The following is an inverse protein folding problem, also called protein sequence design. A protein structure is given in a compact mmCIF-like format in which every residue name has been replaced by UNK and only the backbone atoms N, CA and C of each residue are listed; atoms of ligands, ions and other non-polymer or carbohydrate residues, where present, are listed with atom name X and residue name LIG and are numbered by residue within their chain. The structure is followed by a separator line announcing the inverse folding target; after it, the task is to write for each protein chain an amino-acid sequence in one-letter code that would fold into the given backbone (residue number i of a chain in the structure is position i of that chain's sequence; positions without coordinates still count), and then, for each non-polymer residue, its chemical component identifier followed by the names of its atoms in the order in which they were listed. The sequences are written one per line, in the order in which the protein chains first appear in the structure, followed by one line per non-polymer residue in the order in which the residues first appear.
data_IF_150675545262
#
_entry.id   IF_150675545262
#
_cell.length_a   1.000
_cell.length_b   1.000
_cell.length_c   1.000
_cell.angle_alpha   90.00
_cell.angle_beta   90.00
_cell.angle_gamma   90.00
#
_symmetry.space_group_name_H-M   'P 1'
#
loop_
_entity.id
_entity.type
_entity.pdbx_description
1 polymer ?
#
# COMPACT_ATOMS: atom_id res chain seq x y z
N UNK A 1 21.57 19.54 -5.07
CA UNK A 1 22.00 18.72 -3.54
C UNK A 1 20.36 19.96 -2.78
N UNK A 2 19.66 21.01 -3.63
CA UNK A 2 18.50 21.68 -3.27
C UNK A 2 17.35 20.92 -2.57
N UNK A 3 16.98 19.73 -4.16
CA UNK A 3 16.03 18.59 -4.06
C UNK A 3 15.77 17.80 -3.41
N UNK A 4 16.60 16.92 -2.77
CA UNK A 4 16.92 16.19 -1.59
C UNK A 4 16.57 17.15 -0.06
N UNK A 5 16.87 18.11 0.09
CA UNK A 5 16.81 18.89 1.34
C UNK A 5 15.61 19.45 1.23
N UNK A 6 14.77 19.41 -0.19
CA UNK A 6 13.27 19.95 0.18
C UNK A 6 12.06 19.45 0.17
N UNK A 7 12.58 17.91 -0.02
CA UNK A 7 11.81 16.88 0.17
C UNK A 7 12.08 16.40 1.93
N UNK A 8 13.33 16.58 2.61
CA UNK A 8 13.19 16.13 3.79
C UNK A 8 12.79 16.92 4.31
N UNK A 9 12.68 18.24 4.24
CA UNK A 9 11.50 19.50 4.93
C UNK A 9 10.40 19.29 4.61
N UNK A 10 9.95 18.92 3.64
CA UNK A 10 8.43 18.77 3.09
C UNK A 10 7.82 17.72 3.98
N UNK A 11 8.45 16.35 3.97
CA UNK A 11 8.03 14.92 4.63
C UNK A 11 8.62 15.34 6.21
N UNK A 12 9.11 16.35 6.71
CA UNK A 12 9.46 15.85 8.20
C UNK A 12 7.92 17.25 8.71
N UNK A 13 7.85 18.48 7.90
CA UNK A 13 6.81 19.29 8.32
C UNK A 13 5.47 18.57 8.18
N UNK A 14 5.04 17.67 7.23
CA UNK A 14 3.59 16.97 6.90
C UNK A 14 3.81 15.89 7.88
N UNK A 15 4.94 15.41 8.63
CA UNK A 15 4.63 14.32 9.80
C UNK A 15 4.53 15.14 11.08
N UNK A 16 5.08 16.28 11.32
CA UNK A 16 4.96 17.18 12.11
C UNK A 16 3.35 17.09 12.69
N UNK A 17 3.06 17.75 11.66
CA UNK A 17 1.37 18.28 11.37
C UNK A 17 0.52 16.72 11.70
N UNK A 18 0.32 15.41 11.39
CA UNK A 18 0.21 14.51 11.91
C UNK A 18 0.62 14.09 13.06
N UNK A 19 2.01 14.40 13.45
CA UNK A 19 2.39 13.70 14.63
C UNK A 19 2.46 14.67 16.15
N UNK A 20 1.92 15.33 16.40
CA UNK A 20 2.35 16.72 17.58
C UNK A 20 3.51 16.22 18.38
N UNK A 21 3.13 14.72 18.74
CA UNK A 21 4.17 14.58 20.31
C UNK A 21 5.52 14.19 19.44
N UNK A 22 5.79 14.47 18.18
CA UNK A 22 7.67 13.93 18.23
C UNK A 22 8.13 15.09 18.13
N UNK A 23 9.32 15.78 18.08
CA UNK A 23 9.75 16.94 18.38
C UNK A 23 10.41 17.00 16.70
N UNK A 24 10.05 18.22 16.03
CA UNK A 24 10.41 18.04 14.77
C UNK A 24 12.33 17.76 14.49
N UNK A 25 13.19 18.19 15.53
CA UNK A 25 14.45 17.83 15.79
C UNK A 25 14.72 16.55 16.19
N UNK A 26 14.07 15.78 16.93
CA UNK A 26 13.89 14.51 16.61
C UNK A 26 13.85 13.73 15.51
N UNK A 27 12.78 13.96 14.68
CA UNK A 27 12.51 13.27 13.44
C UNK A 27 13.59 13.96 12.14
N UNK A 28 13.95 14.88 12.67
CA UNK A 28 15.43 15.58 11.51
C UNK A 28 16.32 14.65 11.73
N UNK A 29 17.11 14.51 13.03
CA UNK A 29 18.05 13.61 13.64
C UNK A 29 18.04 12.38 12.85
N UNK A 30 16.93 11.43 12.99
CA UNK A 30 16.24 10.01 12.50
C UNK A 30 16.71 10.05 10.88
N UNK A 31 15.79 11.01 10.52
CA UNK A 31 15.82 10.93 8.87
C UNK A 31 17.51 11.18 8.57
N UNK A 32 18.29 12.33 8.98
CA UNK A 32 19.54 12.03 8.69
C UNK A 32 20.34 10.82 9.16
N UNK A 33 20.22 10.25 10.37
CA UNK A 33 20.84 9.16 10.52
C UNK A 33 21.10 7.93 9.54
N UNK A 34 19.47 7.86 9.08
CA UNK A 34 18.94 7.09 8.61
C UNK A 34 19.35 6.79 7.01
N UNK A 35 19.52 8.41 6.46
CA UNK A 35 20.00 8.55 5.21
C UNK A 35 21.38 8.28 5.36
N UNK A 36 22.51 8.39 6.39
CA UNK A 36 23.88 7.73 7.01
C UNK A 36 24.36 6.61 6.56
N UNK A 37 22.98 5.74 7.37
CA UNK A 37 23.18 4.39 7.24
C UNK A 37 22.95 4.17 5.94
N UNK A 38 21.89 4.87 4.70
CA UNK A 38 21.60 4.04 3.38
C UNK A 38 22.86 4.25 2.72
N UNK A 39 23.44 5.23 2.85
CA UNK A 39 24.66 6.00 2.07
C UNK A 39 25.88 4.87 2.33
N UNK A 40 25.77 4.17 3.39
CA UNK A 40 26.85 3.41 3.40
C UNK A 40 26.66 2.02 3.36
N UNK A 41 25.93 1.88 2.67
CA UNK A 41 24.88 0.68 2.09
C UNK A 41 25.31 0.34 0.46
N UNK A 42 25.65 0.92 -0.05
CA UNK A 42 25.83 1.16 -1.37
C UNK A 42 24.57 0.90 -2.22
N UNK A 43 24.60 0.97 -3.91
CA UNK A 43 23.43 1.09 -4.29
C UNK A 43 22.55 0.11 -4.60
N UNK A 44 23.28 -0.90 -5.10
CA UNK A 44 22.93 -2.17 -5.30
C UNK A 44 22.19 -2.21 -3.94
N UNK A 45 22.46 -2.61 -2.51
CA UNK A 45 21.61 -3.01 -1.23
C UNK A 45 20.34 -2.16 -0.96
N UNK A 46 20.55 -0.50 -1.31
CA UNK A 46 19.60 0.21 -1.55
C UNK A 46 18.65 -0.18 -2.69
N UNK A 47 18.76 -0.54 -3.65
CA UNK A 47 17.95 -0.73 -4.90
C UNK A 47 16.92 -2.25 -4.62
N UNK A 48 17.96 -3.25 -3.67
CA UNK A 48 17.86 -4.65 -3.24
C UNK A 48 16.54 -4.51 -2.17
N UNK A 49 16.82 -3.61 -1.29
CA UNK A 49 16.04 -3.58 0.09
C UNK A 49 14.54 -2.69 -0.24
N UNK A 50 14.76 -1.51 -1.62
CA UNK A 50 13.43 -0.79 -1.77
C UNK A 50 12.39 -1.46 -2.48
N UNK A 51 13.45 -2.30 -3.55
CA UNK A 51 12.38 -3.07 -4.04
C UNK A 51 10.74 -3.46 -3.87
N UNK A 52 10.94 -4.32 -2.77
CA UNK A 52 9.88 -4.79 -1.72
C UNK A 52 9.33 -4.03 -1.07
N UNK A 53 9.42 -2.81 -1.06
CA UNK A 53 8.59 -1.63 -0.61
C UNK A 53 7.94 -1.13 -1.52
N UNK A 54 8.59 -0.96 -2.93
CA UNK A 54 8.11 -0.88 -4.08
C UNK A 54 6.72 -1.31 -4.31
N UNK A 55 7.04 -2.68 -4.29
CA UNK A 55 5.72 -3.79 -4.64
C UNK A 55 4.78 -3.73 -3.87
N UNK A 56 5.29 -3.52 -2.65
CA UNK A 56 4.20 -3.33 -1.59
C UNK A 56 3.10 -2.33 -1.56
N UNK A 57 3.94 -0.73 -2.24
CA UNK A 57 3.62 0.17 -2.39
C UNK A 57 2.47 0.37 -3.74
N UNK A 58 2.91 -0.10 -4.94
CA UNK A 58 2.62 -0.16 -6.21
C UNK A 58 1.01 -0.20 -6.46
N UNK A 59 0.23 -1.63 -5.67
CA UNK A 59 -0.98 -1.82 -5.83
C UNK A 59 -2.06 -1.44 -5.10
N UNK A 60 -1.45 -0.89 -4.02
CA UNK A 60 -2.04 -0.13 -2.61
C UNK A 60 -2.25 1.84 -3.44
N UNK A 61 -1.21 1.94 -4.30
CA UNK A 61 -1.63 3.43 -4.66
C UNK A 61 -2.25 3.40 -5.76
N UNK A 62 -2.20 2.41 -6.81
CA UNK A 62 -3.28 2.46 -7.82
C UNK A 62 -4.58 1.92 -7.39
N UNK A 63 -4.87 1.15 -6.73
CA UNK A 63 -6.45 0.89 -6.45
C UNK A 63 -6.51 1.85 -5.93
N UNK A 64 -5.68 2.73 -4.94
CA UNK A 64 -6.45 3.94 -4.26
C UNK A 64 -6.66 5.15 -5.16
N UNK A 65 -6.08 5.10 -6.13
CA UNK A 65 -6.07 6.50 -7.57
C UNK A 65 -6.93 5.83 -8.12
N UNK A 66 -7.75 4.13 -8.65
CA UNK A 66 -9.01 4.21 -9.04
C UNK A 66 -10.05 4.37 -8.70
N UNK A 67 -9.70 4.11 -6.85
CA UNK A 67 -11.67 4.69 -5.84
C UNK A 67 -11.50 5.91 -5.97
N UNK A 68 -10.69 6.92 -5.89
CA UNK A 68 -10.14 8.17 -5.83
C UNK A 68 -11.52 8.30 -7.48
N UNK A 69 -10.93 7.94 -8.09
CA UNK A 69 -11.39 8.57 -10.02
C UNK A 69 -12.98 7.99 -9.66
N UNK A 70 -13.35 6.57 -9.24
CA UNK A 70 -15.13 6.51 -9.05
C UNK A 70 -15.63 6.77 -7.48
N UNK A 71 -15.28 7.70 -6.83
CA UNK A 71 -15.58 8.00 -5.89
C UNK A 71 -17.02 8.47 -5.97
N UNK A 72 -17.09 9.33 -7.23
CA UNK A 72 -18.31 9.59 -7.63
C UNK A 72 -19.47 8.93 -7.24
N UNK A 73 -19.26 7.74 -7.95
CA UNK A 73 -20.20 6.64 -8.11
C UNK A 73 -20.70 5.87 -6.81
N UNK A 74 -19.70 5.92 -5.52
CA UNK A 74 -19.98 5.62 -4.33
C UNK A 74 -20.38 6.55 -3.19
N UNK A 75 -20.74 8.03 -3.81
CA UNK A 75 -20.53 8.80 -2.39
C UNK A 75 -19.61 8.91 -1.08
N UNK A 76 -18.36 8.99 -1.54
CA UNK A 76 -17.49 8.41 -0.70
C UNK A 76 -18.16 7.48 0.31
N UNK A 77 -18.95 6.38 0.13
CA UNK A 77 -18.96 5.77 1.22
C UNK A 77 -17.47 5.17 1.96
N UNK A 78 -17.11 4.91 2.96
CA UNK A 78 -15.89 4.83 3.60
C UNK A 78 -15.95 2.88 3.59
N UNK A 79 -16.93 2.06 2.95
CA UNK A 79 -17.36 1.02 3.33
C UNK A 79 -16.50 0.25 2.05
N UNK A 80 -16.85 0.34 0.84
CA UNK A 80 -15.70 0.81 -0.63
C UNK A 80 -14.83 0.47 -0.50
N UNK A 81 -13.94 1.54 0.13
CA UNK A 81 -12.75 2.17 0.44
C UNK A 81 -12.02 0.95 1.36
N UNK A 82 -12.53 0.36 2.38
CA UNK A 82 -11.83 -0.56 3.61
C UNK A 82 -12.24 -1.89 2.55
N UNK A 83 -13.26 -2.11 2.20
CA UNK A 83 -13.27 -3.60 1.28
C UNK A 83 -12.28 -3.75 0.32
N UNK A 84 -12.43 -2.90 -0.17
CA UNK A 84 -10.96 -2.84 -2.04
C UNK A 84 -9.90 -2.76 -1.07
N UNK A 85 -9.42 -2.16 -0.47
CA UNK A 85 -8.03 -1.74 0.06
C UNK A 85 -7.67 -3.04 0.72
N UNK A 86 -8.68 -3.39 1.62
CA UNK A 86 -8.35 -4.57 2.71
C UNK A 86 -7.64 -5.94 1.73
N UNK A 87 -9.02 -6.38 0.39
CA UNK A 87 -8.62 -7.83 -0.07
C UNK A 87 -7.11 -7.24 -1.06
N UNK A 88 -6.83 -5.79 -1.33
CA UNK A 88 -5.51 -5.67 -1.88
C UNK A 88 -4.55 -5.95 -1.44
N UNK A 89 -4.77 -5.54 -0.23
CA UNK A 89 -3.40 -5.56 0.86
C UNK A 89 -2.51 -6.90 0.80
N UNK A 90 -4.01 -7.90 1.18
CA UNK A 90 -3.04 -9.56 0.66
C UNK A 90 -2.02 -9.98 -0.18
N UNK A 91 -2.61 -9.36 -1.48
CA UNK A 91 -1.59 -9.74 -2.89
C UNK A 91 -0.57 -9.17 -2.51
N UNK A 92 -0.35 -7.61 -2.23
CA UNK A 92 0.38 -6.65 -2.14
C UNK A 92 1.31 -7.09 -1.25
N UNK A 93 1.19 -7.90 -0.64
CA UNK A 93 1.95 -8.01 0.86
C UNK A 93 2.91 -10.11 -0.01
N UNK A 94 2.20 -10.72 -0.60
CA UNK A 94 2.95 -11.35 -0.95
C UNK A 94 3.57 -10.78 -2.50
N UNK A 95 3.05 -10.04 -3.14
CA UNK A 95 4.11 -9.51 -3.75
C UNK A 95 5.16 -8.95 -3.63
N UNK A 96 5.50 -8.11 -2.10
CA UNK A 96 6.10 -7.76 -1.55
C UNK A 96 7.49 -8.93 -1.11
N UNK A 97 6.66 -9.97 -0.40
CA UNK A 97 7.58 -11.26 -0.13
C UNK A 97 8.15 -12.00 -1.76
N UNK A 98 7.77 -11.78 -2.35
CA UNK A 98 8.70 -12.22 -3.75
C UNK A 98 9.76 -11.68 -4.00
N UNK A 99 9.22 -10.34 -3.76
CA UNK A 99 10.12 -9.49 -4.41
C UNK A 99 11.75 -9.40 -3.24
N UNK A 100 11.51 -9.68 -2.20
CA UNK A 100 12.99 -9.83 -1.18
C UNK A 100 14.15 -10.12 -1.95
N UNK A 101 15.12 -10.25 -1.40
CA UNK A 101 16.68 -10.58 -1.89
C UNK A 101 16.68 -11.75 -2.07
N UNK A 102 17.50 -12.26 -2.62
CA UNK A 102 17.07 -13.65 -2.78
C UNK A 102 18.19 -14.56 -1.40
N UNK A 103 18.78 -13.82 -0.72
CA UNK A 103 19.10 -14.43 0.44
C UNK A 103 18.00 -14.70 1.47
N UNK A 104 17.18 -14.14 1.71
CA UNK A 104 16.00 -14.23 2.24
C UNK A 104 15.02 -15.52 1.50
N UNK A 105 15.29 -15.67 0.37
CA UNK A 105 14.34 -16.58 -0.45
C UNK A 105 14.89 -18.25 0.11
N UNK A 106 15.45 -18.48 0.67
CA UNK A 106 16.52 -19.70 0.84
C UNK A 106 15.55 -20.49 2.05
N UNK A 107 14.46 -19.39 3.20
CA UNK A 107 13.54 -20.04 3.61
C UNK A 107 12.38 -20.79 3.11
N UNK A 108 12.42 -22.11 3.88
CA UNK A 108 11.21 -23.18 3.61
C UNK A 108 10.37 -22.42 3.54
N UNK A 109 9.92 -21.78 4.44
CA UNK A 109 8.51 -20.83 4.89
C UNK A 109 8.21 -19.91 3.86
N UNK A 110 9.35 -19.74 3.62
CA UNK A 110 8.66 -18.04 2.41
C UNK A 110 8.86 -19.03 1.13
N UNK A 111 9.14 -20.02 0.73
CA UNK A 111 8.94 -20.82 -0.48
C UNK A 111 7.59 -21.62 -0.47
N UNK A 112 7.42 -22.02 0.68
CA UNK A 112 5.83 -22.80 0.87
C UNK A 112 4.67 -21.59 0.51
N UNK A 113 4.92 -20.18 1.28
CA UNK A 113 4.17 -19.15 1.19
C UNK A 113 3.40 -18.77 -0.15
N UNK A 114 4.88 -18.72 -1.20
CA UNK A 114 5.20 -18.12 -2.38
C UNK A 114 4.47 -19.41 -3.26
N UNK A 115 4.79 -20.29 -3.24
CA UNK A 115 3.91 -21.30 -3.57
C UNK A 115 2.23 -21.87 -3.69
N UNK A 116 2.12 -21.42 -2.78
CA UNK A 116 0.54 -21.06 -2.04
C UNK A 116 0.48 -19.85 -2.90
N UNK A 117 0.71 -18.92 -2.85
CA UNK A 117 0.36 -17.82 -3.67
C UNK A 117 0.23 -17.66 -5.16
N UNK A 118 1.70 -18.77 -5.47
CA UNK A 118 1.39 -18.47 -7.29
C UNK A 118 0.44 -20.04 -7.63
N UNK A 119 -0.31 -21.03 -6.77
CA UNK A 119 -1.27 -21.46 -6.56
C UNK A 119 -2.59 -20.86 -6.88
N UNK A 120 -3.13 -19.85 -6.04
CA UNK A 120 -3.91 -19.11 -5.59
C UNK A 120 -4.26 -18.02 -6.30
N UNK A 121 -3.22 -17.10 -6.63
CA UNK A 121 -3.72 -16.06 -7.30
C UNK A 121 -2.96 -15.96 -8.55
N UNK A 122 -4.31 -15.61 -9.67
CA UNK A 122 -3.72 -15.49 -11.18
C UNK A 122 -3.40 -14.40 -11.19
N UNK A 123 -2.43 -14.37 -12.51
CA UNK A 123 -1.28 -13.58 -12.86
C UNK A 123 -0.24 -13.43 -11.83
N UNK A 124 -0.34 -13.97 -10.84
CA UNK A 124 0.94 -13.69 -9.80
C UNK A 124 2.45 -13.49 -10.28
N UNK A 125 2.98 -14.14 -11.58
CA UNK A 125 4.14 -14.55 -11.93
C UNK A 125 4.64 -13.53 -12.76
N UNK A 126 3.46 -12.71 -13.19
CA UNK A 126 3.21 -11.36 -13.97
C UNK A 126 3.47 -10.19 -12.70
N UNK A 127 3.41 -10.38 -11.49
CA UNK A 127 3.34 -9.04 -11.02
C UNK A 127 1.95 -8.34 -10.45
N UNK A 128 0.98 -9.23 -11.38
CA UNK A 128 -0.55 -8.71 -11.50
C UNK A 128 -1.52 -9.39 -10.26
N UNK A 129 -0.94 -10.15 -9.74
CA UNK A 129 -1.74 -10.74 -8.56
C UNK A 129 -2.77 -10.21 -7.91
N UNK A 130 -2.32 -8.86 -7.54
CA UNK A 130 -3.32 -7.84 -6.95
C UNK A 130 -4.18 -7.30 -7.57
N UNK A 131 -4.00 -7.38 -8.78
CA UNK A 131 -5.07 -6.58 -9.50
C UNK A 131 -6.13 -7.98 -9.68
N UNK A 132 -6.54 -8.75 -9.33
CA UNK A 132 -7.64 -9.93 -9.38
C UNK A 132 -8.63 -9.67 -8.26
N UNK A 133 -7.88 -9.27 -7.14
CA UNK A 133 -8.21 -8.98 -5.80
C UNK A 133 -9.01 -7.65 -5.96
N UNK A 134 -7.75 -6.64 -6.28
CA UNK A 134 -8.63 -5.43 -6.43
C UNK A 134 -10.10 -5.32 -6.79
N UNK A 135 -10.55 -5.69 -8.57
CA UNK A 135 -10.78 -6.05 -9.21
C UNK A 135 -12.30 -6.26 -8.16
N UNK A 136 -11.79 -7.75 -7.93
CA UNK A 136 -12.89 -8.44 -7.02
C UNK A 136 -13.63 -7.37 -5.48
N UNK A 137 -12.74 -6.57 -5.05
CA UNK A 137 -13.27 -5.66 -3.72
C UNK A 137 -14.05 -5.02 -4.22
N UNK A 138 -13.14 -4.15 -5.38
CA UNK A 138 -14.21 -3.44 -5.87
C UNK A 138 -15.66 -3.45 -6.24
N UNK A 139 -15.93 -5.01 -6.96
CA UNK A 139 -17.40 -5.21 -6.85
C UNK A 139 -18.26 -6.04 -5.58
N UNK A 140 -17.24 -6.46 -5.03
CA UNK A 140 -17.88 -6.59 -3.66
C UNK A 140 -18.46 -5.26 -2.73
N UNK A 141 -16.98 -4.29 -2.90
CA UNK A 141 -17.78 -2.91 -2.26
C UNK A 141 -18.64 -2.09 -2.64
N UNK A 142 -18.78 -2.31 -4.35
CA UNK A 142 -20.31 -1.82 -4.78
C UNK A 142 -20.88 -2.04 -4.46
N UNK A 143 -21.59 -3.61 -4.85
CA UNK A 143 -22.26 -4.53 -4.36
C UNK A 143 -23.43 -4.37 -2.28
N UNK A 144 -21.64 -4.12 -1.98
CA UNK A 144 -22.24 -3.77 -0.34
C UNK A 144 -22.95 -2.41 -0.35
N UNK A 145 -22.02 -1.47 -0.80
CA UNK A 145 -23.06 -0.07 -1.13
C UNK A 145 -24.02 -0.02 -1.47
N UNK A 146 -24.85 -0.92 -2.68
CA UNK A 146 -26.00 -0.82 -3.17
C UNK A 146 -26.91 -1.54 -2.00
N UNK A 147 -26.59 -2.29 -1.52
CA UNK A 147 -27.42 -2.75 -0.62
C UNK A 147 -27.61 -2.09 0.67
N UNK A 148 -26.46 -1.50 1.01
CA UNK A 148 -26.88 -0.19 2.19
C UNK A 148 -27.83 0.75 2.14
N UNK A 149 -27.47 1.22 0.78
CA UNK A 149 -28.52 2.41 -0.05
C UNK A 149 -29.82 1.84 0.15
N UNK A 150 -30.03 0.76 -0.43
CA UNK A 150 -31.13 -0.01 -0.71
C UNK A 150 -32.23 -0.35 0.90
N UNK A 151 -31.09 -0.47 2.08
CA UNK A 151 -31.92 -0.96 3.46
C UNK A 151 -32.39 0.63 3.56
N UNK A 152 -31.88 1.87 3.42
CA UNK A 152 -32.39 2.99 3.80
C UNK A 152 -33.88 3.07 3.68
N UNK A 153 -35.00 3.24 4.12
CA UNK A 153 -36.27 3.47 3.39
C UNK A 153 -36.39 4.97 3.93
N UNK A 154 -36.96 5.91 2.93
CA UNK A 154 -36.90 7.24 3.25
C UNK A 154 -37.91 7.30 4.54
N UNK A 155 -37.19 7.66 5.81
CA UNK A 155 -37.84 8.62 6.60
C UNK A 155 -37.47 9.93 6.40
N UNK A 156 -38.23 10.37 6.12
CA UNK A 156 -38.21 11.87 5.85
C UNK A 156 -39.44 12.24 4.93
N UNK A 157 -40.40 13.22 6.28
CA UNK A 157 -40.99 14.38 5.61
C UNK A 157 -42.29 14.04 7.13
N UNK A 158 -41.84 14.83 8.44
CA UNK A 158 -42.98 15.04 8.81
C UNK A 158 -41.97 16.06 9.53
#
# INVERSE_FOLDING_TARGET
MTSAMGLVIAFSQDFHRRFPRISYRTFLRFNCGLSFLFANLGLNQIIAWSTPILMFLYPLAITLIILGLLSPLFKKDPLVYRITTGLTLIPAFFDMLNALPANLHESQLLQTLLGFAQRFFPFFSLGFGWLSFALAGLILGLIGHGIKTRKRPVLAND
#
